data_IF_431576417560
#
_entry.id   IF_431576417560
#
_cell.length_a   1.000
_cell.length_b   1.000
_cell.length_c   1.000
_cell.angle_alpha   90.00
_cell.angle_beta   90.00
_cell.angle_gamma   90.00
#
_symmetry.space_group_name_H-M   'P 1'
#
loop_
_entity.id
_entity.type
_entity.pdbx_description
1 polymer ?
#
# COMPACT_ATOMS: atom_id res chain seq x y z
N UNK A 1 -21.65 11.67 13.39
CA UNK A 1 -21.99 10.64 14.08
C UNK A 1 -20.86 9.66 14.05
N UNK A 2 -20.81 8.97 15.18
CA UNK A 2 -19.74 7.70 15.04
C UNK A 2 -19.92 6.61 14.94
N UNK A 3 -18.95 5.68 13.59
CA UNK A 3 -19.29 4.89 12.77
C UNK A 3 -18.07 3.63 13.43
N UNK A 4 -18.53 2.10 13.17
CA UNK A 4 -17.21 1.09 13.48
C UNK A 4 -16.91 0.90 14.83
N UNK A 5 -17.72 0.46 15.94
CA UNK A 5 -17.63 0.40 17.07
C UNK A 5 -17.39 -1.22 17.58
N UNK A 6 -16.21 -1.61 17.91
CA UNK A 6 -15.23 -2.45 18.61
C UNK A 6 -16.07 -2.93 19.75
N UNK A 7 -16.04 -4.13 19.96
CA UNK A 7 -16.38 -4.62 21.50
C UNK A 7 -15.92 -4.28 22.43
N UNK A 8 -14.21 -3.64 22.94
CA UNK A 8 -13.68 -3.50 23.31
C UNK A 8 -13.69 -1.47 23.33
N UNK A 9 -14.49 -1.25 22.47
CA UNK A 9 -14.28 0.70 22.43
C UNK A 9 -15.33 0.91 24.13
N UNK A 10 -14.52 1.91 24.34
CA UNK A 10 -15.26 3.05 25.35
C UNK A 10 -15.57 4.24 24.56
N UNK A 11 -17.20 4.14 25.00
CA UNK A 11 -17.67 5.30 24.39
C UNK A 11 -17.90 6.72 24.66
N UNK A 12 -17.18 6.99 25.83
CA UNK A 12 -16.78 7.94 26.56
C UNK A 12 -15.19 8.15 26.11
N UNK A 13 -14.54 7.77 25.94
CA UNK A 13 -13.36 8.06 25.44
C UNK A 13 -13.37 8.38 24.07
N UNK A 14 -14.22 7.63 23.24
CA UNK A 14 -14.27 7.79 21.29
C UNK A 14 -14.94 9.38 21.35
N UNK A 15 -16.23 9.48 22.59
CA UNK A 15 -16.50 10.66 21.97
C UNK A 15 -15.88 11.86 22.57
N UNK A 16 -15.07 12.21 23.83
CA UNK A 16 -14.15 12.69 23.71
C UNK A 16 -13.17 13.24 22.84
N UNK A 17 -12.83 11.86 22.40
CA UNK A 17 -11.42 12.07 21.36
C UNK A 17 -12.16 12.80 19.98
N UNK A 18 -13.33 12.82 19.46
CA UNK A 18 -13.70 13.29 18.62
C UNK A 18 -14.56 14.44 18.74
N UNK A 19 -15.48 14.88 19.65
CA UNK A 19 -15.87 16.09 20.21
C UNK A 19 -15.31 16.88 20.85
N UNK A 20 -14.27 17.36 21.12
CA UNK A 20 -13.48 18.68 22.17
C UNK A 20 -14.43 19.20 22.68
N UNK A 21 -15.55 19.67 21.82
CA UNK A 21 -15.78 21.25 22.54
C UNK A 21 -17.11 20.44 23.47
N UNK A 22 -17.92 19.44 23.34
CA UNK A 22 -19.06 18.81 24.06
C UNK A 22 -18.34 19.28 25.44
N UNK A 23 -19.52 20.05 26.08
CA UNK A 23 -19.05 20.52 27.35
C UNK A 23 -19.52 19.17 28.46
N UNK A 24 -20.80 17.96 27.74
CA UNK A 24 -21.48 17.21 28.79
C UNK A 24 -20.10 16.49 28.59
N UNK A 25 -19.28 15.85 27.89
CA UNK A 25 -18.54 15.12 27.69
C UNK A 25 -17.01 15.27 28.79
N UNK A 26 -16.85 16.64 28.45
CA UNK A 26 -15.90 17.25 29.32
C UNK A 26 -16.21 16.64 31.21
N UNK A 27 -17.78 17.09 31.56
CA UNK A 27 -17.66 17.29 32.66
C UNK A 27 -17.82 15.90 33.15
N UNK A 28 -18.62 14.63 32.36
CA UNK A 28 -18.65 13.11 32.60
C UNK A 28 -17.38 12.89 32.79
N UNK A 29 -16.34 13.25 32.09
CA UNK A 29 -15.29 12.47 31.50
C UNK A 29 -13.85 13.20 32.99
N UNK A 30 -14.26 13.86 33.36
CA UNK A 30 -13.41 14.69 34.01
C UNK A 30 -12.23 15.19 33.29
N UNK A 31 -11.83 16.46 33.41
CA UNK A 31 -11.00 17.57 33.26
C UNK A 31 -9.67 16.57 32.89
N UNK A 32 -8.82 15.88 33.86
CA UNK A 32 -7.68 15.73 33.67
C UNK A 32 -7.87 14.36 32.43
N UNK A 33 -8.75 13.19 32.75
CA UNK A 33 -8.97 12.39 31.87
C UNK A 33 -9.23 12.93 30.18
N UNK A 34 -10.17 13.97 30.56
CA UNK A 34 -10.19 14.41 28.76
C UNK A 34 -8.75 14.84 28.61
N UNK A 35 -8.62 15.60 29.51
CA UNK A 35 -6.98 16.03 28.60
C UNK A 35 -5.96 15.56 28.14
N UNK A 36 -5.80 13.88 28.72
CA UNK A 36 -4.93 12.93 28.84
C UNK A 36 -5.30 12.43 27.36
N UNK A 37 -6.75 11.99 26.92
CA UNK A 37 -7.09 11.48 25.69
C UNK A 37 -6.98 12.73 24.81
N UNK A 38 -7.20 14.22 24.94
CA UNK A 38 -6.55 15.07 23.74
C UNK A 38 -5.22 14.90 23.61
N UNK A 39 -3.98 14.91 24.44
CA UNK A 39 -2.92 14.95 24.23
C UNK A 39 -2.51 13.66 23.55
N UNK A 40 -3.06 12.42 23.89
CA UNK A 40 -2.72 11.58 22.96
C UNK A 40 -3.40 11.34 21.59
N UNK A 41 -4.02 11.98 21.23
CA UNK A 41 -4.81 12.32 20.10
C UNK A 41 -3.78 12.93 19.18
N UNK A 42 -3.48 14.22 19.62
CA UNK A 42 -2.52 14.93 19.11
C UNK A 42 -1.06 14.37 19.23
N UNK A 43 -0.50 13.81 19.79
CA UNK A 43 0.89 13.01 19.88
C UNK A 43 0.69 11.95 18.18
N UNK A 44 -0.61 11.11 18.05
CA UNK A 44 -0.26 10.04 17.59
C UNK A 44 -0.55 10.75 15.84
N UNK A 45 -1.28 12.01 16.17
CA UNK A 45 -1.38 13.24 15.05
C UNK A 45 -0.06 13.69 14.41
N UNK A 46 0.64 14.40 15.35
CA UNK A 46 1.98 14.61 14.94
C UNK A 46 3.20 13.20 14.50
N UNK A 47 3.14 12.13 15.24
CA UNK A 47 3.80 11.05 15.04
C UNK A 47 3.25 10.44 13.13
N UNK A 48 2.20 10.64 13.04
CA UNK A 48 1.64 10.20 11.64
C UNK A 48 1.83 10.79 11.19
N UNK A 49 2.08 12.25 11.28
CA UNK A 49 2.39 13.43 9.61
C UNK A 49 4.02 13.34 9.86
N UNK A 50 4.64 13.33 10.91
CA UNK A 50 6.36 13.11 10.75
C UNK A 50 6.46 11.86 9.83
N UNK A 51 6.08 10.59 10.41
CA UNK A 51 6.41 9.66 9.89
C UNK A 51 5.71 9.92 8.24
N UNK A 52 4.61 10.52 7.49
CA UNK A 52 4.59 10.87 6.04
C UNK A 52 5.00 11.71 5.44
N UNK A 53 5.75 12.57 5.96
CA UNK A 53 6.85 13.84 5.77
C UNK A 53 8.07 12.80 4.97
N UNK A 54 8.63 12.15 6.55
CA UNK A 54 10.02 11.13 6.36
C UNK A 54 9.90 10.19 4.60
N UNK A 55 8.55 9.35 4.64
CA UNK A 55 8.12 8.87 3.85
C UNK A 55 7.95 9.01 2.52
N UNK A 56 7.62 10.42 2.23
CA UNK A 56 7.73 11.15 1.25
C UNK A 56 8.72 11.54 0.37
N UNK A 57 9.94 12.21 1.70
CA UNK A 57 11.14 12.47 1.37
C UNK A 57 12.00 11.18 0.84
N UNK A 58 11.79 10.13 1.37
CA UNK A 58 12.63 9.10 1.18
C UNK A 58 11.52 8.56 -0.93
N UNK A 59 10.74 8.35 -0.47
CA UNK A 59 9.59 8.37 -1.88
C UNK A 59 10.73 8.96 -3.39
N UNK A 60 10.86 10.23 -3.03
CA UNK A 60 11.63 11.29 -3.61
C UNK A 60 12.36 11.11 -4.10
N UNK A 61 13.65 10.56 -2.95
CA UNK A 61 14.53 10.29 -3.64
C UNK A 61 15.09 9.43 -3.93
N UNK A 62 14.18 8.05 -4.04
CA UNK A 62 14.30 6.81 -4.90
C UNK A 62 13.91 6.90 -6.10
N UNK A 63 12.92 7.64 -6.52
CA UNK A 63 12.17 8.28 -7.68
C UNK A 63 13.18 8.68 -8.59
N UNK A 64 14.39 9.20 -8.12
CA UNK A 64 15.40 9.75 -8.41
C UNK A 64 16.49 9.00 -8.89
N UNK A 65 16.41 7.35 -8.62
CA UNK A 65 17.26 6.38 -8.91
C UNK A 65 17.14 6.18 -10.50
N UNK A 66 18.38 5.60 -11.50
CA UNK A 66 18.26 5.68 -12.08
C UNK A 66 17.50 4.47 -13.24
N UNK A 67 17.25 3.47 -12.40
CA UNK A 67 16.28 2.04 -12.62
C UNK A 67 14.69 2.72 -12.81
N UNK A 68 14.51 3.80 -11.60
CA UNK A 68 13.27 4.44 -11.97
C UNK A 68 12.93 5.20 -13.23
N UNK A 69 14.13 5.91 -13.76
CA UNK A 69 14.05 6.53 -14.90
C UNK A 69 13.81 5.68 -15.87
N UNK A 70 14.57 5.08 -16.12
CA UNK A 70 14.26 3.36 -17.17
C UNK A 70 12.72 2.60 -17.11
N UNK A 71 12.58 2.47 -15.87
CA UNK A 71 10.91 2.38 -15.89
C UNK A 71 9.39 3.18 -16.08
N UNK A 72 10.06 4.20 -16.01
CA UNK A 72 9.30 5.76 -16.37
C UNK A 72 8.61 5.57 -17.97
N UNK A 73 10.13 4.94 -18.81
CA UNK A 73 9.33 4.36 -20.08
C UNK A 73 8.20 3.81 -20.40
N UNK A 74 7.92 2.65 -19.33
CA UNK A 74 7.30 1.22 -19.56
C UNK A 74 6.02 1.81 -18.61
N UNK A 75 5.98 2.85 -18.05
CA UNK A 75 5.36 2.42 -16.16
C UNK A 75 4.82 3.85 -16.24
N UNK A 76 3.60 4.35 -15.94
CA UNK A 76 3.16 5.38 -15.20
C UNK A 76 3.51 5.96 -13.89
N UNK A 77 4.29 6.94 -13.17
CA UNK A 77 4.67 7.65 -12.17
C UNK A 77 4.16 7.09 -10.94
N UNK A 78 2.68 7.02 -11.59
CA UNK A 78 1.85 6.69 -10.08
C UNK A 78 2.02 5.21 -9.77
N UNK A 79 2.20 4.59 -10.80
CA UNK A 79 2.54 3.62 -9.88
C UNK A 79 4.20 2.75 -9.57
N UNK A 80 5.08 3.20 -9.71
CA UNK A 80 6.39 3.03 -9.56
C UNK A 80 6.28 3.94 -8.29
N UNK A 81 5.75 5.21 -7.94
CA UNK A 81 5.42 5.95 -6.83
C UNK A 81 5.08 5.06 -5.71
N UNK A 82 3.76 4.35 -6.43
CA UNK A 82 3.22 3.16 -4.84
C UNK A 82 3.71 2.42 -5.17
N UNK A 83 4.55 0.97 -5.98
CA UNK A 83 5.20 0.08 -5.24
C UNK A 83 6.30 1.31 -4.35
N UNK A 84 6.73 1.91 -4.53
CA UNK A 84 8.09 2.97 -3.28
C UNK A 84 7.10 2.97 -2.36
N UNK A 85 5.96 3.26 -2.10
CA UNK A 85 5.51 3.50 -1.05
C UNK A 85 5.40 2.84 -0.28
N UNK A 86 4.30 1.56 -0.90
CA UNK A 86 4.12 0.40 -0.26
C UNK A 86 5.18 -0.33 0.02
N UNK A 87 6.87 -0.37 -0.70
CA UNK A 87 7.54 -1.31 0.04
C UNK A 87 8.32 -0.19 1.17
N UNK A 88 8.35 1.13 1.64
CA UNK A 88 8.91 1.63 2.17
C UNK A 88 8.02 1.15 3.61
N UNK A 89 6.53 0.95 3.46
CA UNK A 89 4.93 1.43 4.52
C UNK A 89 5.62 -0.37 4.88
N UNK A 90 5.62 -0.85 4.09
CA UNK A 90 5.40 -2.64 4.46
C UNK A 90 6.27 -2.76 4.91
N UNK A 91 7.88 -2.43 4.91
CA UNK A 91 9.42 -3.24 4.98
C UNK A 91 10.54 -1.97 5.17
N UNK A 92 10.14 -0.96 5.26
CA UNK A 92 10.88 -0.32 6.11
C UNK A 92 12.60 -0.43 4.98
N UNK A 93 12.27 -0.58 3.94
CA UNK A 93 13.45 -1.18 3.15
C UNK A 93 13.31 -0.88 1.71
N UNK A 94 13.97 -0.76 1.19
CA UNK A 94 14.45 -0.87 -0.70
C UNK A 94 14.07 -2.43 -1.12
N UNK A 95 14.13 -2.19 -2.35
CA UNK A 95 14.13 -3.42 -2.79
C UNK A 95 15.63 -3.54 -3.08
N UNK A 96 15.64 -5.12 -3.39
CA UNK A 96 16.62 -6.16 -3.21
C UNK A 96 17.47 -5.61 -4.22
N UNK A 97 16.78 -6.12 -5.97
CA UNK A 97 17.46 -6.00 -6.87
C UNK A 97 16.25 -4.79 -7.81
N UNK A 98 16.50 -4.58 -8.52
CA UNK A 98 16.30 -3.90 -9.56
C UNK A 98 14.92 -4.42 -10.59
N UNK A 99 15.21 -5.80 -10.44
CA UNK A 99 14.02 -7.28 -10.61
C UNK A 99 12.88 -7.18 -9.94
N UNK A 100 13.33 -7.02 -8.72
CA UNK A 100 12.14 -6.73 -7.63
C UNK A 100 10.97 -5.69 -7.89
N UNK A 101 11.18 -4.13 -8.43
CA UNK A 101 10.66 -3.40 -8.63
C UNK A 101 10.28 -3.19 -9.91
N UNK A 102 10.75 -3.97 -10.86
CA UNK A 102 9.65 -4.12 -11.66
C UNK A 102 8.11 -5.15 -11.84
N UNK A 103 8.77 -6.47 -11.53
CA UNK A 103 7.67 -7.47 -10.98
C UNK A 103 7.08 -6.50 -9.83
N UNK A 104 7.32 -5.79 -8.68
CA UNK A 104 5.99 -5.07 -7.97
C UNK A 104 5.11 -4.37 -8.69
N UNK A 105 5.73 -3.38 -9.75
CA UNK A 105 5.14 -2.37 -10.71
C UNK A 105 4.26 -2.76 -11.93
N UNK A 106 4.72 -4.78 -12.41
CA UNK A 106 4.05 -5.45 -12.94
C UNK A 106 2.90 -5.68 -12.47
N UNK A 107 2.58 -6.03 -11.63
CA UNK A 107 1.65 -6.83 -10.56
C UNK A 107 0.85 -5.56 -10.12
N UNK A 108 0.74 -4.42 -10.15
CA UNK A 108 0.71 -3.81 -9.47
C UNK A 108 -0.30 -2.87 -10.66
N UNK A 109 0.00 -3.05 -11.73
CA UNK A 109 -0.37 -2.77 -13.48
C UNK A 109 -1.71 -3.46 -13.70
N UNK A 110 -1.23 -4.71 -13.66
CA UNK A 110 -2.03 -5.89 -13.94
C UNK A 110 -3.60 -5.44 -13.06
N UNK A 111 -3.18 -5.22 -11.51
CA UNK A 111 -4.27 -5.72 -10.40
C UNK A 111 -5.20 -4.03 -10.74
N UNK A 112 -4.77 -2.70 -11.47
CA UNK A 112 -4.96 -1.82 -11.44
C UNK A 112 -6.23 -1.72 -13.13
N UNK A 113 -5.93 -2.92 -13.91
CA UNK A 113 -6.18 -2.89 -14.88
C UNK A 113 -7.39 -4.29 -14.88
N UNK A 114 -6.86 -4.53 -13.85
CA UNK A 114 -8.33 -5.68 -13.18
C UNK A 114 -9.79 -5.01 -12.90
N UNK A 115 -9.03 -4.04 -12.00
CA UNK A 115 -9.99 -3.50 -10.84
C UNK A 115 -10.80 -2.01 -11.55
N UNK A 116 -10.18 -1.83 -12.92
CA UNK A 116 -10.75 -0.60 -14.05
C UNK A 116 -11.73 -1.07 -15.17
N UNK A 117 -11.55 -2.63 -15.12
CA UNK A 117 -11.98 -3.26 -15.93
C UNK A 117 -11.97 -3.15 -17.89
N UNK A 118 -10.73 -2.76 -17.82
CA UNK A 118 -9.59 -2.63 -19.08
C UNK A 118 -9.97 -3.96 -19.81
N UNK A 119 -10.69 -4.23 -20.74
CA UNK A 119 -11.36 -5.31 -21.40
C UNK A 119 -9.65 -5.74 -22.73
N UNK A 120 -8.99 -4.88 -22.91
CA UNK A 120 -7.93 -5.53 -23.86
C UNK A 120 -6.35 -6.32 -23.02
N UNK A 121 -6.84 -5.61 -21.29
CA UNK A 121 -5.48 -6.59 -20.45
C UNK A 121 -6.11 -7.60 -19.17
N UNK A 122 -7.62 -8.27 -19.54
CA UNK A 122 -7.77 -9.00 -18.60
C UNK A 122 -7.57 -10.41 -19.26
N UNK A 123 -6.47 -11.16 -18.67
CA UNK A 123 -6.18 -12.37 -19.00
C UNK A 123 -7.32 -13.54 -18.51
N UNK A 124 -7.62 -13.52 -19.45
CA UNK A 124 -9.08 -14.37 -19.93
C UNK A 124 -8.50 -15.78 -19.72
N UNK A 125 -8.87 -16.71 -18.39
CA UNK A 125 -8.12 -18.13 -18.45
C UNK A 125 -8.39 -18.96 -19.78
N UNK A 126 -9.38 -18.92 -20.22
CA UNK A 126 -10.42 -19.90 -20.91
C UNK A 126 -9.71 -19.64 -22.55
N UNK A 127 -9.09 -18.06 -22.42
CA UNK A 127 -8.69 -17.99 -24.07
C UNK A 127 -6.96 -17.90 -24.20
N UNK A 128 -6.57 -19.09 -23.21
CA UNK A 128 -5.08 -19.27 -23.36
C UNK A 128 -4.66 -20.67 -23.83
N UNK A 129 -5.46 -20.95 -24.88
CA UNK A 129 -5.17 -22.04 -26.47
C UNK A 129 -5.01 -20.82 -27.29
N UNK A 130 -3.86 -21.00 -27.31
CA UNK A 130 -2.90 -20.54 -28.94
C UNK A 130 -2.55 -19.05 -28.47
N UNK A 131 -1.55 -18.73 -27.24
CA UNK A 131 -0.73 -17.22 -27.12
C UNK A 131 0.36 -17.79 -27.98
N UNK A 132 1.13 -18.16 -29.32
CA UNK A 132 2.27 -17.84 -29.79
C UNK A 132 2.97 -16.94 -28.96
N UNK A 133 3.90 -17.24 -27.91
CA UNK A 133 4.77 -16.28 -27.74
C UNK A 133 5.61 -15.93 -28.42
N UNK A 134 5.58 -14.81 -29.41
CA UNK A 134 6.52 -14.19 -30.31
C UNK A 134 6.25 -12.35 -29.80
N UNK A 135 6.79 -12.20 -28.52
CA UNK A 135 7.63 -11.11 -28.03
C UNK A 135 8.48 -11.55 -27.27
N UNK A 136 9.27 -11.60 -27.64
CA UNK A 136 10.86 -11.28 -27.71
C UNK A 136 11.58 -11.58 -26.13
N UNK A 137 10.96 -12.76 -25.56
CA UNK A 137 11.75 -13.31 -24.33
C UNK A 137 13.01 -13.44 -24.28
N UNK A 138 13.81 -12.73 -24.72
CA UNK A 138 15.41 -13.55 -23.96
C UNK A 138 15.73 -14.03 -22.91
N UNK A 139 15.38 -14.89 -22.56
CA UNK A 139 15.60 -15.61 -21.43
C UNK A 139 17.33 -16.27 -21.93
N UNK A 140 18.28 -15.74 -21.30
CA UNK A 140 19.30 -16.31 -21.45
C UNK A 140 18.88 -17.93 -20.06
N UNK A 141 19.03 -19.43 -21.53
CA UNK A 141 18.96 -20.52 -20.64
C UNK A 141 20.05 -20.30 -19.79
N UNK A 142 20.02 -20.76 -18.79
CA UNK A 142 21.06 -22.05 -18.00
C UNK A 142 20.18 -22.58 -17.14
N UNK A 143 19.25 -23.89 -17.75
CA UNK A 143 19.84 -24.94 -17.10
C UNK A 143 19.56 -24.97 -15.33
N UNK A 144 18.07 -25.59 -14.86
CA UNK A 144 17.87 -26.58 -14.18
C UNK A 144 16.41 -26.38 -14.07
N UNK A 145 15.58 -27.72 -13.98
CA UNK A 145 14.47 -27.67 -13.20
C UNK A 145 14.09 -26.92 -11.79
N UNK A 146 13.14 -26.16 -12.15
CA UNK A 146 12.22 -25.61 -10.70
C UNK A 146 11.24 -24.44 -11.29
N UNK A 147 10.24 -24.82 -11.92
CA UNK A 147 8.46 -23.83 -11.83
C UNK A 147 8.31 -23.38 -11.31
N UNK A 148 8.86 -23.19 -10.24
CA UNK A 148 7.94 -22.85 -8.73
C UNK A 148 6.47 -22.18 -8.76
N UNK A 149 5.78 -22.47 -9.57
CA UNK A 149 4.41 -21.89 -9.91
C UNK A 149 4.25 -20.62 -8.67
N UNK A 150 4.83 -19.31 -8.54
CA UNK A 150 4.11 -18.77 -7.04
C UNK A 150 2.41 -18.36 -7.24
N UNK A 151 2.11 -19.67 -6.77
CA UNK A 151 0.47 -19.59 -6.44
C UNK A 151 0.45 -18.12 -5.06
N UNK A 152 0.34 -17.46 -4.98
CA UNK A 152 -0.26 -16.25 -4.00
C UNK A 152 -1.84 -16.91 -3.69
N UNK A 153 -1.85 -17.53 -2.32
CA UNK A 153 -3.03 -17.82 -2.01
C UNK A 153 -3.70 -16.96 -1.38
N UNK A 154 -4.72 -16.27 -2.31
CA UNK A 154 -6.07 -15.48 -1.38
C UNK A 154 -6.88 -16.36 -0.95
N UNK A 155 -6.79 -16.40 0.45
CA UNK A 155 -7.59 -17.42 0.88
C UNK A 155 -8.75 -16.45 1.93
N UNK A 156 -9.78 -15.54 1.63
CA UNK A 156 -10.90 -14.96 2.65
C UNK A 156 -10.91 -15.94 4.53
N UNK A 157 -11.10 -14.52 4.91
CA UNK A 157 -11.36 -15.17 6.47
C UNK A 157 -12.65 -15.88 6.79
N UNK A 158 -12.50 -16.69 7.85
CA UNK A 158 -13.50 -16.82 8.36
C UNK A 158 -13.14 -16.89 10.03
#
# INVERSE_FOLDING_TARGET
SLQNWGINNNPVVKYARWFPHCQYIKDLCGQKFFNKIQITKNENKSKIKFDQTNLSRLVVSRLDLPVVKLLLSSYKLSIIKRCIEEQLEIKQNNFLSNGDLFIACLILQIQINIIQGDKNQLIIPSKIGKITIETSFRFVSSSNKDISYCLIYLMEEK
#
